data_IF_288552481049
#
_entry.id   IF_288552481049
#
_cell.length_a   1.000
_cell.length_b   1.000
_cell.length_c   1.000
_cell.angle_alpha   90.00
_cell.angle_beta   90.00
_cell.angle_gamma   90.00
#
_symmetry.space_group_name_H-M   'P 1'
#
loop_
_entity.id
_entity.type
_entity.pdbx_description
1 polymer ?
#
# COMPACT_ATOMS: atom_id res chain seq x y z
N UNK A 1 12.44 -16.74 9.07
CA UNK A 1 12.88 -15.34 9.38
C UNK A 1 13.92 -14.33 9.36
N UNK A 2 15.33 -15.14 9.85
CA UNK A 2 16.78 -14.40 10.26
C UNK A 2 16.98 -13.87 8.68
N UNK A 3 16.64 -15.42 7.61
CA UNK A 3 17.10 -15.28 6.54
C UNK A 3 16.91 -14.24 5.45
N UNK A 4 15.13 -14.27 5.85
CA UNK A 4 14.48 -13.58 4.90
C UNK A 4 15.50 -11.91 4.89
N UNK A 5 15.36 -11.41 6.47
CA UNK A 5 15.77 -10.30 7.06
C UNK A 5 17.28 -10.36 6.10
N UNK A 6 18.24 -11.46 6.48
CA UNK A 6 19.63 -11.10 5.78
C UNK A 6 19.72 -11.07 4.77
N UNK A 7 18.81 -11.55 3.66
CA UNK A 7 18.88 -11.41 2.32
C UNK A 7 18.34 -9.67 1.91
N UNK A 8 17.84 -9.22 2.21
CA UNK A 8 17.68 -7.23 2.35
C UNK A 8 18.69 -6.64 2.40
N UNK A 9 19.45 -7.19 3.86
CA UNK A 9 20.21 -6.25 4.28
C UNK A 9 21.44 -6.45 3.69
N UNK A 10 21.59 -7.68 2.83
CA UNK A 10 22.86 -7.93 2.24
C UNK A 10 22.64 -6.71 0.73
N UNK A 11 21.59 -6.29 0.35
CA UNK A 11 21.58 -5.51 -0.75
C UNK A 11 22.34 -4.29 -0.17
N UNK A 12 22.80 -3.32 -1.29
CA UNK A 12 23.39 -2.03 -0.87
C UNK A 12 21.78 -1.07 -0.73
N UNK A 13 21.67 -0.46 -0.27
CA UNK A 13 20.48 0.44 -0.11
C UNK A 13 20.89 1.85 0.93
N UNK A 14 20.37 2.72 0.53
CA UNK A 14 20.20 4.18 1.41
C UNK A 14 19.22 4.40 2.33
N UNK A 15 19.85 5.20 3.13
CA UNK A 15 18.52 5.83 4.33
C UNK A 15 17.75 7.04 3.72
N UNK A 16 16.28 7.62 3.43
CA UNK A 16 15.61 8.44 2.60
C UNK A 16 14.86 9.03 3.59
N UNK A 17 14.99 9.93 4.02
CA UNK A 17 14.28 10.99 4.61
C UNK A 17 13.37 12.15 3.53
N UNK A 18 12.34 12.28 4.23
CA UNK A 18 11.17 13.55 3.65
C UNK A 18 10.46 14.48 4.84
N UNK A 19 9.85 14.98 4.19
CA UNK A 19 8.87 15.87 4.89
C UNK A 19 7.59 15.80 4.59
N UNK A 20 6.59 15.21 4.93
CA UNK A 20 5.34 15.47 4.71
C UNK A 20 5.16 16.47 4.89
N UNK A 21 3.95 16.73 4.01
CA UNK A 21 2.72 18.07 3.92
C UNK A 21 2.85 18.78 5.16
N UNK A 22 2.05 18.29 5.86
CA UNK A 22 1.95 18.52 7.21
C UNK A 22 2.88 18.36 8.16
N UNK A 23 4.28 18.59 7.86
CA UNK A 23 5.45 18.36 8.70
C UNK A 23 5.98 16.86 9.21
N UNK A 24 5.40 15.79 9.17
CA UNK A 24 5.89 15.05 9.70
C UNK A 24 6.93 14.25 8.93
N UNK A 25 8.03 13.97 9.73
CA UNK A 25 9.30 13.28 9.03
C UNK A 25 9.11 11.96 8.88
N UNK A 26 8.88 11.55 7.44
CA UNK A 26 9.38 10.05 7.25
C UNK A 26 10.48 9.44 6.98
N UNK A 27 10.54 7.91 7.04
CA UNK A 27 11.56 7.80 6.82
C UNK A 27 11.86 6.39 5.71
N UNK A 28 12.21 6.37 5.26
CA UNK A 28 12.45 5.05 3.86
C UNK A 28 13.88 4.54 4.00
N UNK A 29 13.86 3.10 3.54
CA UNK A 29 14.55 2.04 2.97
C UNK A 29 15.15 2.36 1.20
N UNK A 30 15.75 2.73 0.55
CA UNK A 30 15.73 2.99 -0.98
C UNK A 30 16.62 2.19 -1.59
N UNK A 31 16.35 0.86 -1.97
CA UNK A 31 17.10 -0.13 -3.07
C UNK A 31 17.32 0.52 -4.19
N UNK A 32 18.30 1.24 -4.84
CA UNK A 32 18.66 2.00 -6.02
C UNK A 32 19.30 1.53 -7.04
N UNK A 33 19.67 0.02 -7.33
CA UNK A 33 20.35 0.04 -8.09
C UNK A 33 20.74 -0.75 -9.18
N UNK A 34 19.53 -0.36 -10.13
CA UNK A 34 18.90 -0.44 -11.41
C UNK A 34 18.71 0.87 -12.19
N UNK A 35 19.48 1.17 -12.93
CA UNK A 35 19.20 2.14 -14.01
C UNK A 35 18.35 2.32 -14.74
N UNK A 36 17.90 3.56 -14.90
CA UNK A 36 16.45 3.65 -15.63
C UNK A 36 15.59 2.97 -15.58
N UNK A 37 15.12 2.13 -14.37
CA UNK A 37 14.33 1.00 -13.81
C UNK A 37 12.78 1.57 -13.29
N UNK A 38 11.95 1.11 -13.43
CA UNK A 38 10.68 2.17 -12.31
C UNK A 38 11.39 1.68 -10.98
N UNK A 39 10.34 2.62 -10.69
CA UNK A 39 10.44 2.72 -8.75
C UNK A 39 9.09 2.02 -8.51
N UNK A 40 9.43 1.03 -7.55
CA UNK A 40 8.10 0.61 -6.63
C UNK A 40 8.40 1.16 -5.22
N UNK A 41 7.07 2.19 -4.51
CA UNK A 41 6.40 2.67 -3.43
C UNK A 41 5.98 1.70 -2.30
N UNK A 42 6.71 1.00 -1.15
CA UNK A 42 6.25 -0.16 -0.59
C UNK A 42 5.45 0.36 0.31
N UNK A 43 4.46 0.44 1.04
CA UNK A 43 3.65 0.79 2.49
C UNK A 43 3.42 -0.54 3.47
N UNK A 44 3.85 -0.66 4.68
CA UNK A 44 3.55 -2.07 5.10
C UNK A 44 2.28 -1.46 5.97
N UNK A 45 1.73 -2.64 6.57
CA UNK A 45 0.57 -2.60 7.47
C UNK A 45 0.53 -2.37 8.50
N UNK A 46 -0.69 -2.17 9.39
CA UNK A 46 -0.33 -1.45 10.95
C UNK A 46 0.40 -2.80 12.02
N UNK A 47 0.88 -1.98 12.30
CA UNK A 47 1.96 -2.28 13.65
C UNK A 47 2.85 -3.52 12.69
N UNK A 48 2.81 -3.11 11.21
CA UNK A 48 4.19 -4.35 11.08
C UNK A 48 5.42 -3.42 10.56
N UNK A 49 6.13 -3.86 9.36
CA UNK A 49 7.69 -3.30 9.22
C UNK A 49 7.57 -3.38 7.91
N UNK A 50 8.30 -2.48 7.11
CA UNK A 50 8.75 -2.53 5.64
C UNK A 50 9.58 -3.86 5.41
N UNK A 51 10.55 -4.42 6.47
CA UNK A 51 11.51 -5.14 5.92
C UNK A 51 11.00 -7.18 6.03
N UNK A 52 9.47 -6.68 6.62
CA UNK A 52 8.43 -7.85 7.17
C UNK A 52 7.61 -7.93 6.20
N UNK A 53 7.22 -7.30 5.90
CA UNK A 53 5.56 -7.28 5.16
C UNK A 53 6.48 -6.67 3.48
N UNK A 54 7.60 -6.25 3.19
CA UNK A 54 7.56 -5.59 2.37
C UNK A 54 8.34 -7.27 1.48
N UNK A 55 8.90 -7.82 2.05
CA UNK A 55 9.92 -9.34 1.56
C UNK A 55 9.38 -9.80 -0.04
N UNK A 56 8.03 -9.71 -0.17
CA UNK A 56 7.85 -10.34 -1.24
C UNK A 56 7.71 -9.71 -2.26
N UNK A 57 7.65 -8.56 -2.03
CA UNK A 57 7.85 -6.95 -2.99
C UNK A 57 9.41 -6.50 -3.81
N UNK A 58 10.10 -7.06 -2.57
CA UNK A 58 11.68 -6.63 -2.63
C UNK A 58 11.92 -7.89 -3.57
N UNK A 59 11.52 -9.43 -3.35
CA UNK A 59 11.67 -10.64 -4.38
C UNK A 59 10.86 -9.77 -5.63
N UNK A 60 10.23 -9.57 -5.67
CA UNK A 60 9.69 -9.58 -7.22
C UNK A 60 11.08 -8.39 -7.62
N UNK A 61 11.25 -7.10 -6.81
CA UNK A 61 11.78 -6.20 -7.16
C UNK A 61 13.54 -6.38 -7.75
N UNK A 62 13.85 -7.39 -6.98
CA UNK A 62 15.16 -7.65 -7.16
C UNK A 62 15.21 -8.92 -8.87
N UNK A 63 13.75 -9.76 -8.81
CA UNK A 63 13.86 -10.83 -9.98
C UNK A 63 13.81 -9.83 -10.92
N UNK A 64 12.94 -8.58 -11.00
CA UNK A 64 12.89 -7.77 -12.21
C UNK A 64 13.81 -6.72 -12.20
N UNK A 65 14.45 -6.39 -11.67
CA UNK A 65 15.63 -5.19 -11.84
C UNK A 65 14.65 -3.78 -11.51
N UNK A 66 14.13 -4.11 -10.64
CA UNK A 66 13.20 -2.39 -10.23
C UNK A 66 13.86 -1.96 -9.09
N UNK A 67 13.51 -0.74 -9.11
CA UNK A 67 14.28 0.12 -7.68
C UNK A 67 13.17 -0.31 -6.69
N UNK A 68 13.65 0.22 -5.18
CA UNK A 68 12.85 -0.42 -4.62
C UNK A 68 12.61 0.81 -3.05
N UNK A 69 11.06 1.31 -2.79
CA UNK A 69 11.78 2.44 -1.45
C UNK A 69 10.48 1.13 -0.63
N UNK A 70 11.35 1.25 0.31
CA UNK A 70 10.59 0.16 1.25
C UNK A 70 10.14 1.58 2.73
N UNK A 71 8.73 2.26 2.90
CA UNK A 71 8.50 3.61 3.44
C UNK A 71 8.01 2.75 4.97
N UNK A 72 9.26 3.79 6.28
CA UNK A 72 8.25 3.15 7.11
C UNK A 72 6.84 3.86 7.20
N UNK A 73 5.98 3.30 7.66
CA UNK A 73 4.68 4.21 7.90
C UNK A 73 4.48 5.32 8.93
N UNK A 74 4.25 6.31 8.64
CA UNK A 74 3.61 7.69 9.66
C UNK A 74 3.65 6.77 10.76
N UNK A 75 4.07 7.14 12.34
CA UNK A 75 4.05 6.65 13.68
C UNK A 75 4.60 4.92 13.75
N UNK A 76 5.31 4.52 12.54
CA UNK A 76 6.20 3.38 12.51
C UNK A 76 7.86 3.83 12.49
N UNK A 77 8.52 2.72 12.78
CA UNK A 77 9.92 2.49 12.81
C UNK A 77 10.94 3.69 12.81
N UNK A 78 11.26 4.40 11.92
CA UNK A 78 11.77 6.11 11.99
C UNK A 78 11.36 6.87 11.81
N UNK A 79 10.05 6.66 11.42
CA UNK A 79 8.79 7.78 10.66
C UNK A 79 8.18 8.39 12.20
N UNK A 80 7.89 9.87 11.99
CA UNK A 80 7.60 10.60 13.35
C UNK A 80 5.80 10.19 13.12
N UNK A 81 5.19 10.85 14.18
CA UNK A 81 4.02 11.15 14.02
C UNK A 81 2.88 10.47 15.17
N UNK A 82 2.35 10.98 15.75
CA UNK A 82 1.36 10.97 16.60
C UNK A 82 0.19 9.44 17.09
N UNK A 83 -0.11 9.64 15.64
CA UNK A 83 -1.04 8.49 15.36
C UNK A 83 -1.05 7.76 14.17
N UNK A 84 -1.65 6.34 14.15
CA UNK A 84 -1.94 6.09 12.89
C UNK A 84 -3.42 6.37 12.81
N UNK A 85 -3.57 5.87 11.30
CA UNK A 85 -4.75 6.72 10.94
C UNK A 85 -5.20 5.90 9.83
N UNK A 86 -5.05 4.61 9.53
CA UNK A 86 -6.15 4.05 9.02
C UNK A 86 -5.94 4.26 7.74
N UNK A 87 -4.92 5.20 7.09
CA UNK A 87 -5.17 5.59 5.48
C UNK A 87 -5.06 6.79 5.58
N UNK A 88 -5.95 7.85 6.59
CA UNK A 88 -6.35 8.55 6.35
C UNK A 88 -5.37 9.73 6.10
N UNK A 89 -4.35 9.75 6.72
CA UNK A 89 -2.51 10.96 6.68
C UNK A 89 -2.18 9.76 6.01
N UNK A 90 -1.77 8.55 6.20
CA UNK A 90 -1.26 7.90 5.25
C UNK A 90 -1.06 8.01 3.53
N UNK A 91 -2.37 8.15 3.58
CA UNK A 91 -2.23 8.81 1.72
C UNK A 91 -2.00 9.96 1.02
N UNK A 92 -1.57 10.81 1.74
CA UNK A 92 -1.08 11.89 1.86
C UNK A 92 1.00 12.20 2.38
N UNK A 93 1.13 11.13 2.85
CA UNK A 93 2.82 10.65 2.85
C UNK A 93 2.61 9.56 1.56
N UNK A 94 1.67 9.18 1.32
CA UNK A 94 2.46 7.96 0.08
C UNK A 94 2.23 9.12 -1.04
N UNK A 95 1.60 10.19 -1.21
CA UNK A 95 1.54 11.34 -2.34
C UNK A 95 3.00 12.12 -2.20
N UNK A 96 3.30 12.26 -0.75
CA UNK A 96 4.15 13.18 -0.81
C UNK A 96 5.73 12.48 -0.80
N UNK A 97 5.85 10.77 -0.52
CA UNK A 97 6.51 10.16 -1.26
C UNK A 97 7.09 9.60 -2.72
N UNK A 98 4.98 9.69 -3.48
CA UNK A 98 5.83 10.07 -4.79
C UNK A 98 5.90 11.12 -5.30
N UNK A 99 5.88 12.37 -5.03
CA UNK A 99 6.84 13.50 -5.21
C UNK A 99 8.30 13.33 -5.42
N UNK A 100 8.08 13.38 -3.99
CA UNK A 100 9.77 13.15 -3.79
C UNK A 100 10.77 11.69 -5.11
N UNK A 101 10.13 10.69 -5.51
CA UNK A 101 10.43 9.75 -5.61
C UNK A 101 10.45 10.27 -7.54
N UNK A 102 9.84 10.72 -7.77
CA UNK A 102 9.29 11.92 -9.10
C UNK A 102 10.05 12.93 -9.46
N UNK A 103 10.52 13.42 -8.30
CA UNK A 103 11.60 14.35 -8.17
C UNK A 103 13.28 13.82 -8.38
N UNK A 104 13.19 12.76 -7.44
CA UNK A 104 14.85 12.16 -7.57
C UNK A 104 15.15 11.24 -8.81
N UNK A 105 14.38 10.42 -9.61
CA UNK A 105 14.30 9.44 -10.37
C UNK A 105 13.79 10.55 -11.96
N UNK A 106 13.20 11.33 -11.93
CA UNK A 106 12.59 12.00 -12.72
C UNK A 106 11.56 11.47 -13.69
N UNK A 107 10.82 12.34 -14.31
CA UNK A 107 9.46 12.54 -15.05
C UNK A 107 9.52 11.37 -15.74
N UNK A 108 10.82 10.46 -16.45
CA UNK A 108 10.33 9.52 -17.52
C UNK A 108 10.68 8.17 -16.77
N UNK A 109 10.14 8.22 -15.19
CA UNK A 109 11.05 7.27 -14.61
C UNK A 109 9.21 6.61 -14.28
N UNK A 110 9.05 5.63 -14.47
CA UNK A 110 7.39 5.03 -13.68
C UNK A 110 7.23 4.62 -11.93
N UNK A 111 6.58 5.02 -11.51
CA UNK A 111 6.53 4.71 -9.82
C UNK A 111 5.38 4.07 -10.48
N UNK A 112 5.28 3.13 -9.16
CA UNK A 112 4.56 1.71 -9.15
C UNK A 112 4.04 1.87 -7.94
N UNK A 113 2.87 2.08 -6.80
CA UNK A 113 2.70 2.33 -5.39
C UNK A 113 2.26 0.80 -5.36
N UNK A 114 2.56 1.06 -3.69
CA UNK A 114 2.30 -0.87 -3.67
C UNK A 114 2.42 -0.59 -2.05
N UNK A 115 1.19 -1.72 -1.77
CA UNK A 115 1.33 -2.40 -0.14
C UNK A 115 0.16 -3.05 0.09
N UNK A 116 0.37 -3.28 1.74
CA UNK A 116 0.07 -4.73 2.69
C UNK A 116 -0.86 -3.99 3.23
N UNK A 117 -2.30 -4.61 3.20
CA UNK A 117 -3.31 -4.45 4.62
C UNK A 117 -3.42 -2.33 4.83
N UNK A 118 -3.37 -2.14 5.88
CA UNK A 118 -3.27 -0.59 5.91
C UNK A 118 -2.46 0.23 5.15
N UNK A 119 -1.44 -0.68 4.48
CA UNK A 119 -0.76 0.26 3.02
C UNK A 119 -1.51 -0.04 1.88
N UNK A 120 -2.18 -1.28 1.28
CA UNK A 120 -2.64 -1.41 0.68
C UNK A 120 -3.82 -0.34 0.45
N UNK A 121 -4.77 -0.14 1.64
CA UNK A 121 -5.70 0.53 1.83
C UNK A 121 -5.39 2.11 1.49
N UNK A 122 -4.22 2.21 2.06
CA UNK A 122 -3.55 3.34 1.94
C UNK A 122 -3.15 3.88 0.33
N UNK A 123 -2.26 3.19 -0.12
CA UNK A 123 -2.20 3.75 -1.57
C UNK A 123 -3.43 3.33 -2.53
N UNK A 124 -4.65 2.88 -2.37
CA UNK A 124 -5.72 2.74 -2.84
C UNK A 124 -6.34 4.20 -2.33
N UNK A 125 -6.38 4.93 -1.28
CA UNK A 125 -7.00 6.42 -0.98
C UNK A 125 -6.48 6.97 -1.96
N UNK A 126 -4.79 6.92 -1.86
CA UNK A 126 -4.36 8.31 -2.75
C UNK A 126 -4.84 8.37 -3.89
N UNK A 127 -5.17 7.67 -4.44
CA UNK A 127 -6.17 7.76 -5.93
C UNK A 127 -7.01 8.46 -5.95
N UNK A 128 -7.03 9.15 -4.71
CA UNK A 128 -8.62 10.18 -5.17
C UNK A 128 -7.72 11.70 -4.96
N UNK A 129 -6.29 11.80 -4.74
CA UNK A 129 -5.44 12.93 -4.39
C UNK A 129 -4.85 12.95 -5.78
N UNK A 130 -4.14 14.46 -6.21
CA UNK A 130 -3.51 15.07 -7.46
C UNK A 130 -1.62 13.81 -7.03
N UNK A 131 -1.76 12.72 -7.48
CA UNK A 131 -0.22 12.11 -7.95
C UNK A 131 0.67 12.38 -9.18
N UNK A 132 1.63 12.36 -9.14
CA UNK A 132 2.71 12.87 -10.39
C UNK A 132 1.94 11.68 -11.19
N UNK A 133 2.26 12.28 -12.70
CA UNK A 133 2.00 11.07 -13.73
C UNK A 133 2.88 10.41 -14.24
N UNK A 134 3.93 9.91 -13.39
CA UNK A 134 4.90 9.21 -13.73
C UNK A 134 4.06 7.86 -12.55
N UNK A 135 3.48 8.19 -11.83
CA UNK A 135 3.02 6.77 -11.11
C UNK A 135 1.99 6.39 -12.35
N UNK A 136 2.14 5.10 -12.25
CA UNK A 136 1.42 4.31 -13.29
C UNK A 136 0.72 3.04 -13.40
N UNK A 137 0.72 2.97 -11.91
CA UNK A 137 0.06 0.93 -11.11
C UNK A 137 0.03 1.28 -9.69
N UNK A 138 -1.10 0.56 -9.58
CA UNK A 138 -1.47 0.42 -8.30
C UNK A 138 -1.18 -1.14 -7.50
N UNK A 139 -0.64 -1.81 -6.83
CA UNK A 139 -0.84 -3.37 -6.42
C UNK A 139 -1.31 -3.22 -4.80
N UNK A 140 -2.31 -3.70 -4.48
CA UNK A 140 -2.74 -3.63 -3.30
C UNK A 140 -2.95 -5.18 -2.96
N UNK A 141 -2.30 -5.49 -1.98
CA UNK A 141 -2.58 -6.78 -1.10
C UNK A 141 -3.07 -6.90 0.16
N UNK A 142 -4.47 -7.51 0.42
CA UNK A 142 -5.22 -7.33 1.01
C UNK A 142 -5.62 -6.62 2.25
N UNK A 143 -5.90 -5.64 1.24
CA UNK A 143 -6.67 -4.09 1.83
C UNK A 143 -8.17 -4.13 2.10
N UNK A 144 -8.23 -3.23 2.92
CA UNK A 144 -9.87 -3.04 3.86
C UNK A 144 -10.64 -1.89 2.69
N UNK A 145 -12.03 -1.84 3.12
CA UNK A 145 -12.74 -1.25 1.65
C UNK A 145 -12.97 0.40 2.68
N UNK A 146 -12.57 0.82 4.39
CA UNK A 146 -12.77 1.48 4.96
C UNK A 146 -12.38 1.59 6.47
N UNK A 147 -11.56 2.45 7.01
CA UNK A 147 -11.10 2.31 8.33
C UNK A 147 -12.46 1.88 9.49
N UNK A 148 -13.33 2.74 9.13
CA UNK A 148 -14.86 1.87 9.95
C UNK A 148 -14.58 0.52 9.87
N UNK A 149 -14.94 -0.17 8.63
CA UNK A 149 -15.34 -1.67 8.46
C UNK A 149 -14.25 -2.60 9.08
N UNK A 150 -12.63 -2.06 8.66
CA UNK A 150 -11.51 -2.60 9.53
C UNK A 150 -11.42 -2.71 11.35
N UNK A 151 -11.89 -1.41 11.57
CA UNK A 151 -12.26 -1.33 13.25
C UNK A 151 -13.74 -1.95 13.59
N UNK A 152 -14.41 -2.03 12.91
CA UNK A 152 -15.64 -3.09 13.39
C UNK A 152 -15.06 -4.20 13.22
N UNK A 153 -14.27 -4.30 12.52
CA UNK A 153 -14.19 -6.23 12.04
C UNK A 153 -13.33 -6.61 13.28
N UNK A 154 -12.29 -6.23 13.86
CA UNK A 154 -11.51 -6.46 14.97
C UNK A 154 -12.14 -5.78 16.26
N UNK A 155 -12.90 -5.31 16.41
CA UNK A 155 -13.79 -5.44 17.86
C UNK A 155 -14.76 -6.50 17.99
N UNK A 156 -14.80 -7.41 18.73
CA UNK A 156 -15.07 -8.57 19.52
C UNK A 156 -16.88 -8.20 20.22
N UNK A 157 -17.54 -8.74 20.05
CA UNK A 157 -18.96 -8.67 20.96
C UNK A 157 -19.97 -8.26 19.26
N UNK A 158 -21.28 -8.08 19.73
CA UNK A 158 -22.45 -7.98 19.18
C UNK A 158 -22.47 -6.44 18.42
N UNK A 159 -23.39 -6.45 16.98
CA UNK A 159 -23.37 -5.28 16.63
C UNK A 159 -23.43 -3.88 17.22
N UNK A 160 -24.08 -3.61 18.04
CA UNK A 160 -24.32 -2.27 18.87
C UNK A 160 -23.42 -2.41 19.62
N UNK A 161 -22.51 -2.78 20.24
CA UNK A 161 -21.55 -2.96 21.16
C UNK A 161 -20.15 -2.46 20.27
N UNK A 162 -20.12 -3.02 18.79
CA UNK A 162 -19.50 -2.79 18.11
C UNK A 162 -19.23 -0.98 17.34
N UNK A 163 -20.43 -1.10 17.40
CA UNK A 163 -20.99 0.66 16.93
C UNK A 163 -20.55 1.59 17.85
N UNK A 164 -21.11 1.48 19.66
CA UNK A 164 -20.70 1.99 20.06
C UNK A 164 -19.44 2.52 20.60
N UNK A 165 -18.13 1.16 20.40
CA UNK A 165 -16.86 1.35 20.80
C UNK A 165 -15.95 1.91 19.88
N UNK A 166 -16.91 1.83 17.89
CA UNK A 166 -16.13 2.38 17.03
C UNK A 166 -16.72 4.33 17.25
N UNK A 167 -17.79 4.32 17.67
CA UNK A 167 -18.12 5.87 17.85
C UNK A 167 -17.23 6.53 18.55
N UNK A 168 -16.46 6.38 19.66
CA UNK A 168 -15.62 6.50 21.00
C UNK A 168 -14.08 6.15 20.10
N UNK A 169 -13.96 5.85 19.40
CA UNK A 169 -12.78 5.38 18.66
C UNK A 169 -12.56 7.22 17.64
N UNK A 170 -13.85 6.86 16.83
CA UNK A 170 -13.95 8.03 15.97
C UNK A 170 -14.12 9.82 17.54
N UNK A 171 -14.64 9.80 18.00
CA UNK A 171 -15.02 10.47 19.08
C UNK A 171 -13.37 11.21 19.27
N UNK A 172 -12.31 9.82 19.90
CA UNK A 172 -11.03 10.16 20.08
C UNK A 172 -9.84 10.51 19.03
N UNK A 173 -10.45 9.82 17.98
CA UNK A 173 -9.18 10.41 16.47
C UNK A 173 -9.72 12.21 16.36
N UNK A 174 -11.29 12.58 16.48
CA UNK A 174 -11.37 13.44 16.44
C UNK A 174 -10.75 14.78 16.93
N UNK A 175 -10.99 14.48 18.91
CA UNK A 175 -10.72 15.11 19.56
C UNK A 175 -9.12 15.21 19.65
N UNK A 176 -8.76 14.16 20.31
CA UNK A 176 -7.05 13.79 20.01
C UNK A 176 -5.69 13.87 18.82
N UNK A 177 -6.48 13.02 17.94
CA UNK A 177 -6.14 12.61 16.59
C UNK A 177 -6.31 14.08 15.49
N UNK A 178 -7.05 14.50 15.95
CA UNK A 178 -7.58 15.68 14.76
C UNK A 178 -7.88 15.11 13.48
N UNK A 179 -8.39 14.09 13.34
CA UNK A 179 -8.74 13.57 12.25
C UNK A 179 -9.74 12.85 12.09
N UNK A 180 -10.79 12.41 11.01
CA UNK A 180 -12.16 11.87 10.80
C UNK A 180 -11.88 10.61 10.04
N UNK A 181 -11.67 9.38 11.01
CA UNK A 181 -11.82 8.34 10.18
C UNK A 181 -12.58 7.59 8.84
N UNK A 182 -14.05 8.73 8.83
CA UNK A 182 -14.66 8.75 7.93
C UNK A 182 -14.79 9.86 7.04
N UNK A 183 -13.81 10.57 6.87
CA UNK A 183 -12.81 11.61 5.89
C UNK A 183 -13.04 10.68 4.77
N UNK A 184 -12.79 9.69 4.35
CA UNK A 184 -12.62 9.18 2.90
C UNK A 184 -12.46 7.43 3.26
N UNK A 185 -12.52 6.48 2.34
CA UNK A 185 -12.18 5.53 2.08
C UNK A 185 -11.74 4.47 0.94
N UNK A 186 -11.40 3.60 0.94
CA UNK A 186 -10.67 3.11 0.00
C UNK A 186 -11.76 2.63 -1.33
N UNK A 187 -12.60 2.23 -0.35
CA UNK A 187 -14.09 2.31 -1.53
C UNK A 187 -14.48 3.61 -2.52
N UNK A 188 -14.74 4.70 -1.53
CA UNK A 188 -14.88 6.06 -2.75
C UNK A 188 -13.81 6.48 -3.01
N UNK A 189 -12.51 6.36 -3.01
CA UNK A 189 -11.46 6.87 -3.61
C UNK A 189 -11.36 5.78 -5.15
N UNK A 190 -11.68 4.82 -5.00
CA UNK A 190 -12.01 3.62 -6.09
C UNK A 190 -12.87 4.42 -6.96
N UNK A 191 -14.04 5.00 -6.44
CA UNK A 191 -14.59 5.64 -7.45
C UNK A 191 -14.49 6.56 -8.50
N UNK A 192 -13.69 7.00 -8.25
CA UNK A 192 -12.69 7.99 -9.39
C UNK A 192 -11.70 7.57 -9.56
N UNK A 193 -10.95 6.39 -9.33
CA UNK A 193 -9.54 5.95 -9.58
C UNK A 193 -9.09 6.01 -11.04
N UNK A 194 -8.23 6.57 -11.06
CA UNK A 194 -8.05 6.80 -12.76
C UNK A 194 -6.76 6.11 -13.05
N UNK A 195 -5.45 5.65 -12.24
CA UNK A 195 -4.56 4.31 -12.24
C UNK A 195 -4.89 3.32 -12.30
N UNK A 196 -4.24 2.37 -13.34
CA UNK A 196 -4.46 1.08 -12.93
C UNK A 196 -3.89 0.44 -11.82
N UNK A 197 -5.45 -0.91 -11.48
CA UNK A 197 -5.08 -1.04 -10.17
C UNK A 197 -4.83 -2.76 -10.24
N UNK A 198 -4.15 -3.34 -9.58
CA UNK A 198 -4.13 -4.91 -9.30
C UNK A 198 -4.98 -4.93 -7.40
N UNK A 199 -5.47 -6.24 -7.35
CA UNK A 199 -5.93 -6.44 -5.81
C UNK A 199 -5.65 -7.71 -5.92
N UNK A 200 -4.73 -7.82 -4.93
CA UNK A 200 -4.46 -9.29 -4.40
C UNK A 200 -4.91 -9.56 -2.91
N UNK A 201 -5.48 -10.62 -2.84
CA UNK A 201 -6.23 -11.00 -1.32
C UNK A 201 -5.86 -12.53 -1.01
N UNK A 202 -5.61 -13.18 0.61
CA UNK A 202 -5.66 -14.41 0.32
C UNK A 202 -7.13 -15.29 0.62
N UNK A 203 -7.43 -15.94 0.15
CA UNK A 203 -8.79 -16.49 0.56
C UNK A 203 -9.39 -17.11 1.77
N UNK A 204 -8.32 -17.46 2.62
CA UNK A 204 -8.42 -17.65 3.84
C UNK A 204 -7.91 -16.89 5.37
N UNK A 205 -8.18 -15.43 4.53
CA UNK A 205 -7.68 -14.51 5.48
C UNK A 205 -8.55 -13.93 6.20
N UNK A 206 -8.26 -13.98 7.99
CA UNK A 206 -8.78 -14.43 9.04
C UNK A 206 -9.05 -12.95 9.56
N UNK A 207 -8.22 -11.93 9.12
CA UNK A 207 -8.32 -10.34 9.68
C UNK A 207 -9.03 -9.97 8.87
N UNK A 208 -8.95 -9.54 7.46
CA UNK A 208 -9.82 -8.92 6.41
C UNK A 208 -10.49 -9.59 5.63
N UNK A 209 -11.86 -9.64 5.62
CA UNK A 209 -12.66 -10.44 4.87
C UNK A 209 -12.06 -10.67 3.10
N UNK A 210 -11.59 -11.16 2.18
CA UNK A 210 -11.39 -11.42 1.15
C UNK A 210 -12.42 -10.67 0.24
N UNK A 211 -14.01 -10.66 1.24
CA UNK A 211 -15.02 -10.06 0.33
C UNK A 211 -14.66 -8.20 0.10
N UNK A 212 -13.72 -7.72 1.19
CA UNK A 212 -13.88 -6.28 1.32
C UNK A 212 -12.93 -6.50 -0.18
N UNK A 213 -12.12 -7.36 -0.65
CA UNK A 213 -10.98 -6.96 -1.84
C UNK A 213 -12.28 -7.21 -3.17
N UNK A 214 -13.22 -8.12 -3.20
CA UNK A 214 -14.24 -7.68 -3.79
C UNK A 214 -14.89 -6.63 -4.26
N UNK A 215 -15.34 -6.28 -2.77
CA UNK A 215 -16.32 -4.92 -2.79
C UNK A 215 -15.54 -3.83 -3.83
N UNK A 216 -14.10 -3.91 -3.47
CA UNK A 216 -12.78 -2.64 -3.50
C UNK A 216 -12.66 -2.77 -5.02
N UNK A 217 -12.23 -3.94 -5.77
CA UNK A 217 -12.32 -4.21 -6.86
C UNK A 217 -13.62 -4.02 -8.03
N UNK A 218 -14.98 -3.84 -7.66
CA UNK A 218 -16.77 -3.48 -8.18
C UNK A 218 -16.15 -2.17 -8.37
N UNK A 219 -15.69 -1.64 -7.32
CA UNK A 219 -15.96 -0.18 -7.03
C UNK A 219 -15.07 0.82 -7.94
N UNK A 220 -13.47 -0.33 -8.41
CA UNK A 220 -13.00 0.49 -9.35
C UNK A 220 -13.28 1.07 -10.47
N UNK A 221 -13.10 2.20 -10.98
CA UNK A 221 -12.93 2.47 -12.13
C UNK A 221 -12.04 2.94 -13.18
N UNK A 222 -11.02 2.53 -12.79
CA UNK A 222 -10.05 2.75 -13.52
C UNK A 222 -9.46 1.02 -14.11
N UNK A 223 -8.43 1.12 -15.20
CA UNK A 223 -8.62 -0.49 -15.20
C UNK A 223 -8.11 -1.13 -14.57
N UNK A 224 -8.05 -2.79 -13.70
CA UNK A 224 -8.05 -3.41 -12.93
C UNK A 224 -7.86 -4.99 -12.95
N UNK A 225 -7.28 -5.49 -12.29
CA UNK A 225 -7.03 -7.01 -12.17
C UNK A 225 -7.32 -7.37 -10.63
N UNK A 226 -7.65 -8.64 -10.87
CA UNK A 226 -7.74 -9.79 -9.01
C UNK A 226 -7.04 -10.54 -9.08
N UNK A 227 -6.59 -10.98 -8.49
CA UNK A 227 -5.83 -12.48 -7.73
C UNK A 227 -6.24 -12.88 -6.31
N UNK A 228 -6.83 -13.97 -6.31
CA UNK A 228 -7.00 -14.36 -5.29
C UNK A 228 -5.83 -15.87 -4.83
N UNK A 229 -5.33 -16.03 -3.91
CA UNK A 229 -3.79 -16.68 -3.46
C UNK A 229 -4.56 -17.79 -2.83
N UNK A 230 -4.97 -18.92 -3.08
CA UNK A 230 -5.78 -20.16 -2.14
C UNK A 230 -5.47 -20.23 -1.13
N UNK A 231 -6.05 -20.23 0.12
CA UNK A 231 -5.63 -20.52 1.46
C UNK A 231 -4.72 -19.68 2.17
N UNK A 232 -4.31 -18.42 1.12
CA UNK A 232 -3.14 -17.94 1.71
C UNK A 232 -4.25 -17.04 3.61
N UNK A 233 -3.30 -16.58 4.64
CA UNK A 233 -4.18 -15.89 5.32
C UNK A 233 -3.72 -14.79 5.47
N UNK A 234 -3.79 -13.97 6.12
CA UNK A 234 -3.48 -12.02 5.70
C UNK A 234 -2.13 -11.65 6.00
N UNK A 235 -1.64 -11.10 4.83
CA UNK A 235 -0.13 -10.54 4.71
C UNK A 235 0.33 -11.44 4.55
N UNK A 236 0.09 -12.45 3.99
CA UNK A 236 0.73 -13.73 3.76
C UNK A 236 1.14 -14.29 2.17
N UNK A 237 0.06 -13.40 1.09
CA UNK A 237 0.05 -13.66 -0.05
C UNK A 237 1.39 -14.10 -0.44
N UNK A 238 1.87 -13.35 -0.99
CA UNK A 238 3.83 -13.57 -1.22
C UNK A 238 4.38 -14.50 -0.70
N UNK A 239 4.19 -15.38 0.57
CA UNK A 239 4.62 -16.50 1.12
C UNK A 239 4.01 -17.36 1.03
N UNK A 240 2.79 -17.41 0.54
CA UNK A 240 2.18 -19.08 -0.07
C UNK A 240 1.88 -19.22 -1.28
N UNK A 241 2.29 -18.17 -1.99
CA UNK A 241 2.39 -18.36 -3.20
C UNK A 241 3.15 -17.95 -3.88
N UNK A 242 4.55 -17.57 -4.11
CA UNK A 242 5.04 -16.43 -4.23
C UNK A 242 5.21 -16.80 -5.89
N UNK A 243 5.07 -17.96 -7.06
CA UNK A 243 4.93 -17.64 -7.99
C UNK A 243 3.76 -17.07 -8.60
N UNK A 244 2.65 -17.86 -8.17
CA UNK A 244 1.37 -16.89 -8.65
C UNK A 244 1.34 -15.43 -8.27
N UNK A 245 1.81 -15.13 -6.86
CA UNK A 245 1.93 -13.72 -6.62
C UNK A 245 2.77 -12.67 -7.76
N UNK A 246 4.02 -13.44 -7.95
CA UNK A 246 5.13 -12.64 -8.97
C UNK A 246 4.27 -12.95 -10.72
N UNK A 247 4.28 -13.89 -11.00
CA UNK A 247 3.71 -14.05 -12.58
C UNK A 247 2.08 -12.80 -12.56
N UNK A 248 1.30 -12.95 -11.28
CA UNK A 248 0.27 -11.35 -11.25
C UNK A 248 0.82 -10.16 -11.30
N UNK A 249 1.89 -10.25 -10.75
CA UNK A 249 2.25 -8.61 -10.83
C UNK A 249 2.96 -8.59 -12.32
N UNK A 250 4.08 -9.24 -12.60
CA UNK A 250 4.94 -9.36 -13.85
C UNK A 250 3.64 -9.32 -15.19
N UNK A 251 2.41 -9.78 -15.17
CA UNK A 251 1.67 -10.05 -15.98
C UNK A 251 0.73 -8.36 -15.94
N UNK A 252 0.82 -7.99 -14.83
CA UNK A 252 -0.09 -6.67 -14.81
C UNK A 252 0.48 -5.67 -15.74
N UNK A 253 1.52 -5.34 -14.81
CA UNK A 253 2.54 -4.34 -14.98
C UNK A 253 2.81 -4.44 -16.71
N UNK A 254 3.60 -5.32 -17.27
CA UNK A 254 3.84 -5.56 -18.23
C UNK A 254 2.68 -5.12 -19.63
N UNK A 255 1.34 -5.55 -19.10
CA UNK A 255 0.09 -4.99 -20.24
C UNK A 255 0.10 -3.49 -19.80
N UNK A 256 0.23 -2.81 -18.87
CA UNK A 256 -0.09 -1.47 -18.49
C UNK A 256 1.18 -0.79 -19.55
N UNK A 257 2.72 -1.48 -19.37
CA UNK A 257 3.82 -0.69 -20.00
C UNK A 257 3.60 -1.25 -21.84
N UNK A 258 3.32 -2.06 -22.53
CA UNK A 258 2.39 -2.39 -23.78
C UNK A 258 1.63 -1.47 -24.27
N UNK A 259 0.39 -1.43 -23.35
CA UNK A 259 -0.50 -0.43 -23.38
C UNK A 259 -0.30 0.86 -23.44
N UNK A 260 0.90 1.58 -23.17
CA UNK A 260 1.28 2.86 -23.26
C UNK A 260 2.45 3.23 -24.25
N UNK A 261 2.99 1.75 -24.65
CA UNK A 261 4.06 2.17 -25.67
C UNK A 261 3.94 2.30 -26.92
N UNK A 262 1.89 1.73 -27.03
CA UNK A 262 1.44 1.70 -28.49
C UNK A 262 0.46 2.85 -28.57
N UNK A 263 0.58 3.72 -27.70
CA UNK A 263 -0.52 4.94 -27.04
C UNK A 263 0.41 6.59 -27.64
N UNK A 264 1.79 6.06 -27.59
CA UNK A 264 2.78 7.24 -27.63
C UNK A 264 3.39 7.59 -28.94
#
# INVERSE_FOLDING_TARGET
>A
MHKTMGEMEAVPWEEVQITAKDGCRLYGKLYSGFQDAPVVLFFHGYHGSPMWDGYGCFKFCQMHHYNLLLADVRAHGKSRGAAITFGIRERFDCQSWADEMAERFGEDTELILSGVSMGAATVLMAQELKLPETVKAVVADCGYTAPKEIIKTVIKGPAFLKELLYQFTRLSALVFGQFDLEETSALEALKHARIPALFIHGSGDTVIPCEMCRKMYDACTAEKEMVIIEGADHAVSAMKDFALYESAVWAFLNKIQEKRQKAG
#
